data_IF_513872531546
#
_entry.id   IF_513872531546
#
_cell.length_a   1.000
_cell.length_b   1.000
_cell.length_c   1.000
_cell.angle_alpha   90.00
_cell.angle_beta   90.00
_cell.angle_gamma   90.00
#
_symmetry.space_group_name_H-M   'P 1'
#
loop_
_entity.id
_entity.type
_entity.pdbx_description
1 polymer ?
#
# COMPACT_ATOMS: atom_id res chain seq x y z
N UNK A 1 -22.16 15.12 34.39
CA UNK A 1 -23.71 15.20 34.04
C UNK A 1 -24.18 16.27 34.03
N UNK A 2 -23.45 18.02 34.68
CA UNK A 2 -23.82 18.81 34.56
C UNK A 2 -22.94 19.45 32.69
N UNK A 3 -22.12 19.60 32.25
CA UNK A 3 -21.57 19.86 30.78
C UNK A 3 -22.54 18.79 30.36
N UNK A 4 -22.83 17.82 30.06
CA UNK A 4 -23.96 17.08 29.38
C UNK A 4 -25.34 17.86 29.09
N UNK A 5 -25.83 18.79 30.17
CA UNK A 5 -26.64 19.68 30.65
C UNK A 5 -26.33 20.85 29.58
N UNK A 6 -25.47 21.25 29.68
CA UNK A 6 -24.72 22.65 28.91
C UNK A 6 -24.85 22.21 27.63
N UNK A 7 -23.99 21.57 27.36
CA UNK A 7 -24.22 20.77 26.17
C UNK A 7 -25.31 20.02 25.14
N UNK A 8 -26.28 20.18 25.46
CA UNK A 8 -27.73 19.03 25.53
C UNK A 8 -27.71 19.12 24.06
N UNK A 9 -27.97 20.07 23.03
CA UNK A 9 -28.60 21.03 22.05
C UNK A 9 -27.60 20.42 21.00
N UNK A 10 -25.94 20.55 21.07
CA UNK A 10 -25.02 20.42 20.74
C UNK A 10 -24.10 18.99 20.37
N UNK A 11 -23.69 18.51 21.60
CA UNK A 11 -23.23 17.27 22.20
C UNK A 11 -24.27 16.07 22.38
N UNK A 12 -24.06 14.86 22.35
CA UNK A 12 -24.55 13.69 22.09
C UNK A 12 -23.19 13.00 23.33
N UNK A 13 -23.52 12.81 24.85
CA UNK A 13 -22.86 12.25 25.71
C UNK A 13 -23.52 10.71 26.28
N UNK A 14 -22.56 9.91 25.80
CA UNK A 14 -22.56 8.40 26.24
C UNK A 14 -21.50 8.53 27.43
N UNK A 15 -21.45 7.28 28.26
CA UNK A 15 -21.03 7.16 29.59
C UNK A 15 -20.81 4.98 29.37
N UNK A 16 -19.90 4.67 29.42
CA UNK A 16 -19.66 3.32 29.15
C UNK A 16 -18.30 2.77 30.72
N UNK A 17 -18.33 1.37 30.53
CA UNK A 17 -17.40 1.58 31.14
C UNK A 17 -16.66 0.53 30.19
N UNK A 18 -14.84 0.36 30.51
CA UNK A 18 -13.64 0.27 29.37
C UNK A 18 -13.92 -0.87 28.94
N UNK A 19 -14.44 -1.77 29.75
CA UNK A 19 -14.53 -3.26 28.99
C UNK A 19 -15.75 -3.74 28.13
N UNK A 20 -16.71 -2.80 28.16
CA UNK A 20 -17.67 -2.84 27.01
C UNK A 20 -17.30 -2.21 25.82
N UNK A 21 -16.48 -1.39 25.87
CA UNK A 21 -15.96 -0.86 24.68
C UNK A 21 -14.78 -0.86 24.52
N UNK A 22 -13.88 -1.41 24.73
CA UNK A 22 -12.84 -2.27 24.05
C UNK A 22 -12.04 -1.73 22.75
N UNK A 23 -13.01 -2.55 22.02
CA UNK A 23 -12.42 -2.33 20.58
C UNK A 23 -12.85 -0.54 20.09
N UNK A 24 -13.66 0.11 20.51
CA UNK A 24 -14.15 1.45 20.39
C UNK A 24 -12.66 2.16 21.21
N UNK A 25 -12.20 1.64 22.13
CA UNK A 25 -10.92 2.84 22.61
C UNK A 25 -9.58 2.37 22.11
N UNK A 26 -9.64 0.83 21.54
CA UNK A 26 -8.48 0.46 20.89
C UNK A 26 -8.35 1.37 19.61
N UNK A 27 -9.55 1.44 18.63
CA UNK A 27 -9.90 2.46 17.68
C UNK A 27 -9.54 3.82 17.31
N UNK A 28 -9.78 4.65 18.73
CA UNK A 28 -9.52 5.93 19.22
C UNK A 28 -8.28 5.62 20.13
N UNK A 29 -6.80 4.56 19.75
CA UNK A 29 -5.78 4.46 19.94
C UNK A 29 -5.68 4.94 21.58
N UNK A 30 -6.23 5.10 22.64
CA UNK A 30 -6.87 5.42 23.44
C UNK A 30 -6.20 3.76 24.64
N UNK A 31 -6.34 2.91 24.50
CA UNK A 31 -5.77 1.56 24.72
C UNK A 31 -5.12 1.28 23.43
N UNK A 32 -3.95 0.07 23.33
CA UNK A 32 -3.58 -1.69 22.91
C UNK A 32 -3.47 -2.61 23.63
N UNK A 33 -2.72 -3.64 22.82
CA UNK A 33 -2.99 -4.91 23.68
C UNK A 33 -2.22 -5.11 25.15
N UNK A 34 -0.88 -4.34 25.13
CA UNK A 34 -0.28 -3.81 25.77
C UNK A 34 -0.45 -2.96 26.70
N UNK A 35 -1.45 -2.10 27.25
CA UNK A 35 -1.37 -0.60 27.53
C UNK A 35 -2.62 -1.44 29.08
N UNK A 36 -1.32 -0.66 29.90
CA UNK A 36 -2.07 -1.24 31.61
C UNK A 36 -3.02 0.24 31.82
N UNK A 37 -4.58 -0.01 31.46
CA UNK A 37 -4.86 1.28 31.61
C UNK A 37 -5.68 1.34 33.75
N UNK A 38 -6.09 2.55 34.04
CA UNK A 38 -6.14 2.33 35.45
C UNK A 38 -7.54 2.99 35.13
N UNK A 39 -8.66 1.80 35.72
CA UNK A 39 -10.27 1.84 35.77
C UNK A 39 -10.54 3.05 36.30
N UNK A 40 -9.92 3.52 37.15
CA UNK A 40 -10.57 4.84 37.64
C UNK A 40 -10.35 6.06 37.36
N UNK A 41 -9.40 6.31 36.35
CA UNK A 41 -9.25 7.20 35.15
C UNK A 41 -10.31 7.02 33.87
N UNK A 42 -11.10 8.43 33.97
CA UNK A 42 -11.97 8.51 32.93
C UNK A 42 -11.10 8.46 31.69
N UNK A 43 -11.56 7.95 30.47
CA UNK A 43 -11.12 8.14 28.93
C UNK A 43 -12.05 8.88 28.36
N UNK A 44 -11.59 9.96 27.44
CA UNK A 44 -12.76 11.08 27.03
C UNK A 44 -12.13 10.57 25.08
N UNK A 45 -13.25 10.41 24.67
CA UNK A 45 -13.46 10.55 22.95
C UNK A 45 -14.58 11.15 22.44
N UNK A 46 -14.49 11.73 21.40
CA UNK A 46 -15.66 11.43 20.51
C UNK A 46 -15.34 11.46 18.97
N UNK A 47 -16.60 11.91 18.36
CA UNK A 47 -16.65 12.24 17.04
C UNK A 47 -17.30 12.99 16.29
N UNK A 48 -17.00 14.22 15.35
CA UNK A 48 -17.83 15.14 14.76
C UNK A 48 -19.18 14.52 14.07
N UNK A 49 -19.64 15.70 13.67
CA UNK A 49 -20.97 15.05 12.41
C UNK A 49 -20.03 14.90 10.98
N UNK A 50 -18.82 14.53 11.09
CA UNK A 50 -18.23 14.51 9.90
C UNK A 50 -17.31 12.46 9.98
N UNK A 51 -17.44 12.39 11.13
CA UNK A 51 -16.50 11.08 11.96
C UNK A 51 -15.25 11.11 12.02
N UNK A 52 -15.04 12.30 11.94
CA UNK A 52 -13.35 12.30 12.63
C UNK A 52 -14.05 12.12 14.32
N UNK A 53 -12.52 11.41 14.34
CA UNK A 53 -12.01 10.95 16.00
C UNK A 53 -11.56 11.95 16.90
N UNK A 54 -11.82 12.64 18.21
CA UNK A 54 -11.13 13.18 18.94
C UNK A 54 -10.42 12.66 19.78
N UNK A 55 -9.52 12.93 20.71
CA UNK A 55 -9.44 11.78 21.55
C UNK A 55 -8.94 13.20 22.84
N UNK A 56 -9.00 12.98 24.00
CA UNK A 56 -8.61 13.62 25.32
C UNK A 56 -7.15 12.99 25.99
N UNK A 57 -6.00 13.46 25.08
CA UNK A 57 -5.03 12.81 25.79
C UNK A 57 -4.45 12.69 27.59
N UNK A 58 -4.64 14.37 28.06
CA UNK A 58 -4.31 14.66 29.18
C UNK A 58 -5.16 13.58 30.60
N UNK A 59 -4.28 13.98 31.16
CA UNK A 59 -5.01 12.78 32.61
C UNK A 59 -6.08 13.60 32.49
N UNK A 60 -7.46 13.20 33.07
CA UNK A 60 -8.64 13.43 33.51
C UNK A 60 -8.89 14.36 34.34
N UNK A 61 -9.23 15.80 33.73
CA UNK A 61 -9.49 16.48 35.36
C UNK A 61 -11.03 17.33 34.94
N UNK A 62 -11.52 17.55 35.82
CA UNK A 62 -13.04 18.32 35.32
C UNK A 62 -12.78 19.32 34.28
N UNK A 63 -12.00 20.46 35.12
CA UNK A 63 -11.49 21.42 34.26
C UNK A 63 -11.05 21.37 32.91
N UNK A 64 -10.02 20.25 32.63
CA UNK A 64 -9.34 19.88 31.91
C UNK A 64 -10.92 19.59 30.47
N UNK A 65 -11.46 18.40 30.95
CA UNK A 65 -12.38 18.20 30.08
C UNK A 65 -13.58 19.02 29.41
N UNK A 66 -13.69 20.19 30.33
CA UNK A 66 -14.69 21.72 30.60
C UNK A 66 -13.81 21.62 29.08
N UNK A 67 -12.36 22.25 29.40
CA UNK A 67 -11.51 23.11 28.40
C UNK A 67 -11.56 22.28 27.12
N UNK A 68 -11.16 20.96 26.97
CA UNK A 68 -11.19 19.86 25.87
C UNK A 68 -12.87 19.88 25.36
N UNK A 69 -13.68 19.77 26.04
CA UNK A 69 -15.19 20.12 25.59
C UNK A 69 -15.54 21.65 24.53
N UNK A 70 -15.00 22.69 25.03
CA UNK A 70 -15.08 23.87 24.96
C UNK A 70 -14.40 24.43 23.35
N UNK A 71 -12.96 23.44 22.98
CA UNK A 71 -12.25 23.34 22.23
C UNK A 71 -13.23 22.62 21.24
N UNK A 72 -13.38 21.30 21.86
CA UNK A 72 -14.22 20.34 20.49
C UNK A 72 -15.24 20.99 19.50
N UNK A 73 -16.31 21.71 20.60
CA UNK A 73 -17.47 22.51 19.96
C UNK A 73 -17.14 23.47 19.23
N UNK A 74 -15.91 24.36 19.50
CA UNK A 74 -15.36 26.12 18.60
C UNK A 74 -14.56 25.14 17.45
N UNK A 75 -14.22 23.51 17.49
CA UNK A 75 -13.44 23.14 16.33
C UNK A 75 -12.07 23.25 16.40
N UNK A 76 -11.79 23.89 17.55
CA UNK A 76 -10.09 23.79 17.79
C UNK A 76 -9.20 22.59 17.86
N UNK A 77 -9.90 21.74 18.17
CA UNK A 77 -8.92 20.41 18.63
C UNK A 77 -8.17 19.70 16.83
N UNK A 78 -7.63 19.30 16.93
CA UNK A 78 -7.05 18.39 15.87
C UNK A 78 -7.58 16.90 16.15
N UNK A 79 -8.28 16.45 15.03
CA UNK A 79 -8.68 14.86 14.45
C UNK A 79 -7.74 14.12 15.01
N UNK A 80 -7.81 12.94 16.02
CA UNK A 80 -6.84 11.77 15.96
C UNK A 80 -7.01 10.91 14.88
N UNK A 81 -5.52 10.59 14.64
CA UNK A 81 -5.43 9.70 13.40
C UNK A 81 -4.46 8.67 13.93
N UNK A 82 -5.18 7.20 14.36
CA UNK A 82 -3.99 5.99 14.07
C UNK A 82 -3.78 5.94 13.21
N UNK A 83 -2.48 5.55 13.09
CA UNK A 83 -1.16 5.53 12.54
C UNK A 83 -0.15 5.04 13.14
N UNK A 84 0.07 3.64 12.75
CA UNK A 84 2.04 3.36 12.88
C UNK A 84 2.84 4.44 12.71
N UNK A 85 3.52 4.39 13.58
CA UNK A 85 5.55 5.04 13.28
C UNK A 85 5.86 4.85 11.67
N UNK A 86 6.32 6.14 11.35
CA UNK A 86 6.64 5.22 9.42
C UNK A 86 7.73 5.00 9.84
N UNK A 87 8.28 3.56 8.99
CA UNK A 87 9.48 3.04 9.01
C UNK A 87 10.73 3.82 8.50
N UNK A 88 12.21 3.58 9.36
CA UNK A 88 12.88 3.89 8.51
C UNK A 88 12.89 3.66 7.37
N UNK A 89 13.02 2.85 7.24
CA UNK A 89 13.11 2.22 5.75
C UNK A 89 11.85 1.76 5.14
N UNK A 90 11.53 3.23 4.34
CA UNK A 90 10.25 2.66 3.43
C UNK A 90 9.96 1.86 2.71
N UNK A 91 10.97 1.38 1.93
CA UNK A 91 10.91 0.37 0.88
C UNK A 91 11.29 -0.95 1.29
N UNK A 92 10.65 -2.04 1.13
CA UNK A 92 10.78 -3.50 1.09
C UNK A 92 10.91 -4.03 -0.13
N UNK A 93 12.05 -4.67 -0.66
CA UNK A 93 12.11 -4.87 -1.73
C UNK A 93 11.10 -4.64 -2.83
N UNK A 94 11.06 -3.62 -2.56
CA UNK A 94 10.98 -2.19 -3.99
C UNK A 94 9.26 -2.16 -3.39
N UNK A 95 8.78 -2.43 -2.87
CA UNK A 95 7.51 -2.36 -2.05
C UNK A 95 7.31 -0.83 -1.39
N UNK A 96 7.03 -0.10 -1.05
CA UNK A 96 6.49 1.36 -0.66
C UNK A 96 6.24 0.46 0.78
N UNK A 97 6.24 1.08 2.21
CA UNK A 97 5.19 0.93 3.04
C UNK A 97 5.20 2.38 3.38
N UNK A 98 3.57 2.36 3.49
CA UNK A 98 2.64 3.71 3.89
C UNK A 98 2.16 3.45 5.19
N UNK A 99 2.03 4.59 6.34
CA UNK A 99 1.52 4.76 7.03
C UNK A 99 0.25 5.46 7.31
N UNK A 100 -0.17 5.70 7.92
CA UNK A 100 -1.47 7.15 7.53
C UNK A 100 -1.32 8.45 8.28
N UNK A 101 -0.04 8.55 8.57
CA UNK A 101 0.99 9.98 9.03
C UNK A 101 1.37 10.20 7.91
N UNK A 102 2.01 9.27 7.00
CA UNK A 102 2.45 9.69 5.96
C UNK A 102 1.50 9.74 4.32
N UNK A 103 0.68 9.02 4.39
CA UNK A 103 -0.43 8.94 3.07
C UNK A 103 -0.43 10.34 2.70
N UNK A 104 -0.05 11.48 2.81
CA UNK A 104 -0.58 12.72 2.11
C UNK A 104 1.17 13.37 1.38
N UNK A 105 1.78 12.75 2.52
CA UNK A 105 3.09 12.79 1.62
C UNK A 105 3.69 11.50 0.88
N UNK A 106 3.37 10.88 0.96
CA UNK A 106 3.93 9.24 -0.15
C UNK A 106 3.34 9.22 -1.00
N UNK A 107 1.86 9.41 -0.82
CA UNK A 107 0.61 9.26 -1.87
C UNK A 107 -0.19 10.05 -2.59
N UNK A 108 -0.49 11.12 -1.90
CA UNK A 108 -1.33 12.27 -2.16
C UNK A 108 -0.35 13.42 -3.14
N UNK A 109 0.64 13.52 -2.30
CA UNK A 109 1.89 14.64 -3.25
C UNK A 109 2.89 14.01 -4.08
N UNK A 110 2.44 12.61 -4.50
CA UNK A 110 3.28 12.58 -5.13
C UNK A 110 2.72 12.36 -6.13
N UNK A 111 3.87 12.74 -7.52
CA UNK A 111 3.20 12.77 -8.59
C UNK A 111 3.92 11.18 -9.93
N UNK A 112 3.17 10.00 -9.11
CA UNK A 112 3.06 8.66 -9.59
C UNK A 112 1.75 8.23 -9.02
N UNK A 113 1.52 7.09 -10.28
CA UNK A 113 0.33 6.03 -10.14
C UNK A 113 0.82 5.31 -8.70
N UNK A 114 -0.23 4.72 -8.08
CA UNK A 114 0.10 4.18 -6.80
C UNK A 114 -1.04 2.77 -7.11
N UNK A 115 -0.11 1.85 -6.94
CA UNK A 115 -1.22 0.50 -6.68
C UNK A 115 -0.99 -0.04 -4.97
N UNK A 116 -2.06 -0.18 -4.41
CA UNK A 116 -1.93 -0.11 -3.26
C UNK A 116 -2.55 -1.28 -2.71
N UNK A 117 -2.02 -2.05 -1.78
CA UNK A 117 -2.86 -3.29 -1.01
C UNK A 117 -3.20 -3.17 0.52
N UNK A 118 -3.74 -2.73 0.38
CA UNK A 118 -4.66 -2.89 1.99
C UNK A 118 -4.55 -4.30 2.60
N UNK A 119 -3.82 -4.50 3.64
CA UNK A 119 -3.53 -5.80 4.34
C UNK A 119 -4.29 -5.92 6.03
N UNK A 120 -3.53 -6.89 6.00
CA UNK A 120 -3.60 -7.42 7.85
C UNK A 120 -2.69 -8.18 8.06
N UNK A 121 -1.46 -8.08 9.28
CA UNK A 121 -0.33 -8.70 9.59
C UNK A 121 -0.66 -9.98 9.54
N UNK A 122 -1.84 -10.86 10.26
CA UNK A 122 -2.60 -12.11 10.38
C UNK A 122 -2.60 -12.65 9.34
N UNK A 123 -3.49 -12.11 8.43
CA UNK A 123 -4.32 -12.23 6.99
C UNK A 123 -3.24 -13.20 6.53
N UNK A 124 -3.33 -15.30 6.45
CA UNK A 124 -2.62 -15.90 5.59
C UNK A 124 -2.68 -15.17 3.70
N UNK A 125 -3.83 -14.85 2.82
CA UNK A 125 -3.82 -14.46 1.78
C UNK A 125 -3.17 -13.50 1.59
N UNK A 126 -3.03 -12.35 2.29
CA UNK A 126 -1.94 -10.89 2.56
C UNK A 126 -0.32 -11.65 2.27
N UNK A 127 -0.18 -12.61 3.56
CA UNK A 127 1.09 -13.12 3.09
C UNK A 127 1.31 -13.65 2.07
N UNK A 128 0.06 -14.54 1.15
CA UNK A 128 0.56 -14.98 -0.17
C UNK A 128 0.67 -13.80 -1.44
N UNK A 129 -0.05 -12.68 -0.98
CA UNK A 129 0.25 -11.93 -1.66
C UNK A 129 1.43 -10.81 -2.13
N UNK A 130 2.35 -11.21 -1.00
CA UNK A 130 3.43 -10.58 -0.96
C UNK A 130 4.37 -10.49 -1.66
N UNK A 131 5.07 -11.74 -2.34
CA UNK A 131 5.91 -12.38 -2.51
C UNK A 131 5.16 -11.82 -4.42
N UNK A 132 3.78 -12.01 -4.55
CA UNK A 132 3.12 -10.92 -5.89
C UNK A 132 3.77 -9.41 -6.39
N UNK A 133 3.86 -8.86 -5.16
CA UNK A 133 3.64 -7.24 -4.97
C UNK A 133 5.23 -7.09 -5.39
N UNK A 134 6.43 -7.76 -4.50
CA UNK A 134 7.89 -8.07 -4.68
C UNK A 134 7.83 -7.99 -6.42
N UNK A 135 7.78 -9.30 -6.99
CA UNK A 135 7.43 -9.39 -8.37
C UNK A 135 6.90 -8.65 -8.97
N UNK A 136 5.84 -7.41 -8.72
CA UNK A 136 5.47 -6.76 -9.69
C UNK A 136 6.24 -5.55 -9.55
N UNK A 137 6.52 -4.91 -8.40
CA UNK A 137 7.08 -4.12 -7.62
C UNK A 137 8.88 -4.11 -8.80
N UNK A 138 9.13 -5.53 -8.73
CA UNK A 138 10.56 -5.43 -9.61
C UNK A 138 9.99 -5.47 -11.34
N UNK A 139 9.16 -6.15 -11.81
CA UNK A 139 8.74 -5.33 -12.85
C UNK A 139 8.28 -4.21 -13.54
N UNK A 140 8.04 -3.14 -12.52
CA UNK A 140 7.39 -1.94 -12.32
C UNK A 140 8.57 -0.92 -12.32
N UNK A 141 9.76 -1.41 -12.21
CA UNK A 141 10.96 -0.32 -11.14
C UNK A 141 11.28 0.92 -12.46
N UNK A 142 10.97 0.39 -13.16
CA UNK A 142 11.69 1.80 -14.07
C UNK A 142 10.26 2.65 -14.59
N UNK A 143 9.04 2.46 -14.25
CA UNK A 143 7.58 2.93 -14.68
C UNK A 143 7.53 4.24 -13.15
N UNK A 144 6.56 5.20 -13.61
CA UNK A 144 6.05 5.93 -12.75
C UNK A 144 4.74 5.26 -12.00
N UNK A 145 4.86 4.40 -11.71
CA UNK A 145 3.92 3.73 -11.04
C UNK A 145 4.90 3.12 -9.26
N UNK A 146 4.15 3.42 -8.13
CA UNK A 146 4.49 2.72 -6.20
C UNK A 146 3.89 1.69 -6.26
N UNK A 147 4.29 0.49 -6.12
CA UNK A 147 3.71 -0.46 -5.00
C UNK A 147 3.43 -0.27 -3.90
N UNK A 148 2.65 -0.37 -3.19
CA UNK A 148 2.66 -0.14 -2.08
C UNK A 148 1.56 -0.81 -1.01
N UNK A 149 2.25 -1.10 0.27
CA UNK A 149 1.71 -2.66 1.23
C UNK A 149 0.77 -0.90 2.22
N UNK A 150 0.30 -1.37 2.97
CA UNK A 150 -0.72 -0.08 4.16
C UNK A 150 -1.37 -1.66 5.29
N UNK A 151 -0.74 -1.25 6.33
CA UNK A 151 -1.52 -2.36 7.41
C UNK A 151 -2.50 -1.41 7.75
N UNK A 152 -3.51 -2.08 7.27
CA UNK A 152 -5.17 -1.26 7.53
C UNK A 152 -5.80 -1.83 8.55
N UNK A 153 -4.57 -2.90 9.85
CA UNK A 153 -5.39 -2.58 11.38
C UNK A 153 -4.42 -2.22 12.13
N UNK A 154 -3.59 -1.50 11.87
CA UNK A 154 -2.82 -0.57 12.53
C UNK A 154 -2.91 1.01 12.19
N UNK A 155 -2.96 1.44 11.00
CA UNK A 155 -3.82 2.47 10.40
C UNK A 155 -5.05 2.70 10.12
N UNK A 156 -5.72 4.02 10.38
CA UNK A 156 -7.07 4.59 9.76
C UNK A 156 -6.56 4.29 8.06
N UNK A 157 -7.46 3.63 7.72
CA UNK A 157 -7.71 4.08 6.45
C UNK A 157 -8.55 5.38 5.76
N UNK A 158 -8.06 6.18 4.39
CA UNK A 158 -8.45 6.98 3.97
C UNK A 158 -10.33 6.81 3.84
N UNK A 159 -10.96 7.59 4.13
CA UNK A 159 -12.22 7.79 3.72
C UNK A 159 -12.90 7.57 2.23
N UNK A 160 -12.51 7.62 1.82
CA UNK A 160 -12.87 7.07 0.13
C UNK A 160 -12.41 5.73 -0.27
N UNK A 161 -11.78 4.96 0.38
CA UNK A 161 -11.70 3.76 0.66
C UNK A 161 -12.54 2.60 1.03
N UNK A 162 -13.29 1.92 0.14
CA UNK A 162 -14.15 0.84 0.93
C UNK A 162 -13.25 -0.35 1.32
N UNK A 163 -13.06 -0.80 2.15
CA UNK A 163 -12.18 -2.56 2.57
C UNK A 163 -12.90 -3.30 3.67
N UNK A 164 -13.67 -3.63 2.69
CA UNK A 164 -14.53 -4.74 3.60
C UNK A 164 -13.86 -6.16 4.11
N UNK A 165 -12.45 -6.42 3.30
CA UNK A 165 -12.02 -8.13 3.73
C UNK A 165 -10.38 -7.48 3.53
N UNK A 166 -9.32 -8.62 3.40
CA UNK A 166 -7.91 -8.77 3.18
C UNK A 166 -7.72 -9.62 2.46
N UNK A 167 -6.71 -9.33 1.42
CA UNK A 167 -6.44 -8.20 1.08
C UNK A 167 -7.21 -7.46 -0.27
N UNK A 168 -7.19 -5.91 0.26
CA UNK A 168 -7.90 -5.78 -0.55
C UNK A 168 -7.24 -4.72 -1.48
N UNK A 169 -7.09 -4.29 -3.04
CA UNK A 169 -6.31 -3.51 -3.41
C UNK A 169 -6.92 -2.75 -4.37
N UNK A 170 -6.26 -1.59 -4.93
CA UNK A 170 -6.59 -0.49 -4.86
C UNK A 170 -5.78 0.52 -5.98
N UNK A 171 -5.93 0.92 -7.21
CA UNK A 171 -5.29 1.76 -8.08
C UNK A 171 -5.41 3.32 -8.00
N UNK A 172 -4.51 4.25 -7.72
CA UNK A 172 -4.63 5.21 -7.68
C UNK A 172 -4.22 5.86 -9.11
N UNK A 173 -4.61 7.17 -9.92
CA UNK A 173 -4.20 7.71 -10.53
C UNK A 173 -3.51 8.38 -10.07
N UNK A 174 -1.78 9.40 -10.43
CA UNK A 174 -1.76 10.64 -10.34
C UNK A 174 -2.61 11.68 -10.57
N UNK A 175 -3.25 12.11 -11.44
CA UNK A 175 -4.12 12.69 -11.60
C UNK A 175 -5.32 12.95 -10.88
N UNK A 176 -5.40 11.85 -10.52
CA UNK A 176 -7.01 12.01 -9.38
C UNK A 176 -6.68 10.90 -8.18
N UNK A 177 -6.02 11.64 -6.82
CA UNK A 177 -5.87 10.42 -6.23
C UNK A 177 -6.88 9.99 -5.03
N UNK A 178 -8.42 10.54 -5.59
CA UNK A 178 -9.88 10.57 -4.43
C UNK A 178 -10.70 9.70 -5.33
N UNK A 179 -10.01 9.53 -6.51
CA UNK A 179 -11.02 7.98 -7.39
C UNK A 179 -10.59 6.57 -7.07
N UNK A 180 -10.29 6.06 -6.18
CA UNK A 180 -10.04 4.73 -6.09
C UNK A 180 -10.47 3.47 -7.18
N UNK A 181 -9.84 2.52 -7.56
CA UNK A 181 -9.89 1.71 -9.02
C UNK A 181 -9.95 0.84 -8.58
N UNK A 182 -10.53 -0.04 -7.77
CA UNK A 182 -10.95 -1.55 -7.06
C UNK A 182 -10.06 -2.51 -7.86
N UNK A 183 -9.12 -2.99 -7.93
CA UNK A 183 -8.89 -4.42 -8.63
C UNK A 183 -9.54 -5.57 -7.75
N UNK A 184 -10.12 -5.99 -9.03
CA UNK A 184 -11.38 -7.24 -8.52
C UNK A 184 -10.96 -8.66 -9.75
N UNK A 185 -9.60 -8.92 -9.90
CA UNK A 185 -9.63 -10.41 -10.74
C UNK A 185 -8.39 -11.16 -9.65
N UNK A 186 -7.71 -12.52 -9.90
CA UNK A 186 -7.74 -13.42 -9.37
C UNK A 186 -6.15 -12.74 -8.97
N UNK A 187 -5.37 -12.78 -7.97
CA UNK A 187 -3.82 -11.88 -7.35
C UNK A 187 -2.85 -12.70 -8.02
N UNK A 188 -2.60 -12.63 -9.36
CA UNK A 188 -1.78 -12.93 -10.32
C UNK A 188 -0.88 -12.38 -10.67
N UNK A 189 0.56 -12.05 -10.91
CA UNK A 189 1.41 -11.10 -11.17
C UNK A 189 0.97 -10.45 -12.76
N UNK A 190 0.81 -11.52 -13.58
CA UNK A 190 0.31 -11.00 -14.96
C UNK A 190 -1.36 -10.49 -14.96
N UNK A 191 -1.62 -10.73 -13.82
CA UNK A 191 -3.63 -9.79 -13.66
C UNK A 191 -2.90 -8.75 -13.37
N UNK A 192 -2.12 -8.49 -11.89
CA UNK A 192 -1.99 -6.69 -11.73
C UNK A 192 -0.94 -5.96 -12.65
N UNK A 193 -0.16 -6.96 -13.70
CA UNK A 193 0.04 -6.28 -14.17
C UNK A 193 -0.39 -5.45 -15.36
N UNK A 194 -1.12 -6.65 -15.72
CA UNK A 194 -2.53 -6.18 -17.04
C UNK A 194 -3.26 -4.47 -16.52
N UNK A 195 -3.72 -5.08 -14.83
CA UNK A 195 -4.24 -3.62 -14.46
C UNK A 195 -3.68 -2.66 -14.54
N UNK A 196 -2.50 -2.75 -14.40
CA UNK A 196 -1.49 -1.48 -14.06
C UNK A 196 -1.32 -0.99 -15.20
N UNK A 197 -0.44 -1.76 -16.18
CA UNK A 197 -0.64 -0.79 -17.75
C UNK A 197 -2.09 -0.56 -18.20
N UNK A 198 -3.43 -1.21 -18.09
CA UNK A 198 -4.77 -0.52 -18.20
C UNK A 198 -4.91 1.15 -18.18
N UNK A 199 -4.83 0.92 -16.56
CA UNK A 199 -5.01 1.73 -15.85
C UNK A 199 -4.05 2.87 -15.67
N UNK A 200 -3.00 2.69 -15.59
CA UNK A 200 -1.63 4.25 -15.55
C UNK A 200 -1.88 4.91 -16.38
N UNK A 201 -1.86 6.30 -15.46
CA UNK A 201 -2.26 7.69 -16.32
C UNK A 201 -0.94 7.55 -17.33
N UNK A 202 0.00 7.38 -17.22
CA UNK A 202 0.87 7.33 -18.49
C UNK A 202 1.21 5.77 -19.14
N UNK A 203 1.41 5.83 -20.47
CA UNK A 203 1.86 4.60 -21.16
C UNK A 203 2.98 4.14 -20.09
N UNK A 204 2.95 2.77 -19.60
CA UNK A 204 3.76 2.38 -19.51
C UNK A 204 5.47 2.08 -20.08
N UNK A 205 6.39 2.54 -19.86
CA UNK A 205 8.16 2.80 -21.11
C UNK A 205 7.81 1.19 -20.96
N UNK A 206 7.81 0.20 -20.77
CA UNK A 206 8.74 -1.26 -21.31
C UNK A 206 6.99 -2.48 -21.56
N UNK A 207 6.13 -1.77 -21.19
CA UNK A 207 4.54 -2.42 -21.18
C UNK A 207 4.01 -1.84 -22.04
N UNK A 208 2.90 -2.62 -22.92
CA UNK A 208 1.42 -2.02 -23.54
C UNK A 208 0.61 -1.86 -22.98
N UNK A 209 -0.67 -1.44 -23.11
CA UNK A 209 -1.23 -1.62 -21.92
C UNK A 209 -2.74 -2.71 -22.11
N UNK A 210 -2.01 -3.64 -22.78
CA UNK A 210 -2.04 -4.99 -22.21
C UNK A 210 -1.19 -5.33 -21.38
N UNK A 211 -0.18 -5.19 -20.63
CA UNK A 211 1.00 -5.75 -20.13
C UNK A 211 1.68 -6.52 -20.42
N UNK A 212 1.97 -6.65 -21.97
CA UNK A 212 2.67 -7.26 -22.59
C UNK A 212 3.92 -6.92 -22.82
N UNK A 213 4.93 -7.28 -22.55
CA UNK A 213 6.27 -6.43 -22.69
C UNK A 213 6.61 -6.07 -23.86
N UNK A 214 7.39 -4.72 -24.24
CA UNK A 214 7.64 -4.38 -25.73
C UNK A 214 9.15 -4.37 -25.40
N UNK A 215 9.90 -4.53 -24.39
CA UNK A 215 11.45 -4.82 -24.46
C UNK A 215 11.89 -6.12 -25.65
N UNK A 216 10.55 -6.58 -26.29
CA UNK A 216 10.99 -8.11 -26.87
C UNK A 216 10.77 -7.75 -28.67
N UNK A 217 10.11 -6.47 -28.41
CA UNK A 217 10.27 -5.77 -29.80
C UNK A 217 11.11 -4.53 -30.58
N UNK A 218 12.24 -4.75 -29.47
CA UNK A 218 13.27 -3.98 -30.01
C UNK A 218 15.00 -4.91 -30.41
N UNK A 219 14.60 -5.53 -30.40
CA UNK A 219 15.33 -7.03 -30.34
C UNK A 219 16.43 -6.61 -30.85
N UNK A 220 16.67 -5.46 -31.51
CA UNK A 220 18.49 -5.50 -32.70
C UNK A 220 19.08 -4.36 -32.02
N UNK A 221 18.60 -3.68 -31.12
CA UNK A 221 19.45 -2.38 -31.13
C UNK A 221 19.67 -2.82 -29.42
N UNK A 222 19.17 -3.34 -28.73
CA UNK A 222 19.93 -3.58 -27.48
C UNK A 222 21.02 -4.23 -26.87
N UNK A 223 21.22 -4.82 -27.94
CA UNK A 223 21.92 -6.20 -27.56
C UNK A 223 23.66 -5.57 -27.28
N UNK A 224 23.87 -4.63 -27.41
CA UNK A 224 25.18 -3.80 -26.81
C UNK A 224 25.56 -2.85 -26.10
N UNK A 225 24.37 -3.35 -24.64
CA UNK A 225 24.23 -2.59 -23.99
C UNK A 225 24.07 -3.46 -22.20
N UNK A 226 23.85 -4.66 -22.63
CA UNK A 226 23.73 -5.13 -21.25
C UNK A 226 24.67 -6.12 -21.46
N UNK A 227 25.74 -6.32 -20.31
CA UNK A 227 26.83 -7.19 -20.29
C UNK A 227 25.89 -8.54 -20.08
N UNK A 228 26.40 -9.74 -20.46
CA UNK A 228 25.94 -10.90 -20.52
C UNK A 228 25.83 -11.21 -19.35
N UNK A 229 26.44 -11.26 -18.26
CA UNK A 229 26.71 -11.41 -16.71
C UNK A 229 25.43 -11.12 -16.14
N UNK A 230 25.23 -10.17 -15.94
CA UNK A 230 23.66 -9.54 -15.52
C UNK A 230 22.65 -10.24 -15.83
N UNK A 231 22.07 -10.30 -16.73
CA UNK A 231 21.29 -11.19 -17.68
C UNK A 231 21.40 -12.27 -16.86
N UNK A 232 22.76 -13.46 -16.33
CA UNK A 232 22.46 -14.59 -16.15
C UNK A 232 22.04 -14.45 -14.52
N UNK A 233 22.60 -13.71 -14.28
CA UNK A 233 22.62 -13.53 -12.43
C UNK A 233 20.87 -13.13 -11.72
N UNK A 234 20.21 -12.63 -12.87
CA UNK A 234 18.88 -11.87 -13.10
C UNK A 234 17.96 -13.50 -12.94
N UNK A 235 18.86 -14.50 -13.84
CA UNK A 235 17.53 -15.62 -14.42
C UNK A 235 17.88 -17.02 -13.41
N UNK A 236 18.75 -16.91 -12.36
CA UNK A 236 19.39 -17.77 -11.71
C UNK A 236 19.19 -17.10 -10.07
N UNK A 237 18.05 -16.15 -10.19
CA UNK A 237 17.80 -15.64 -8.43
C UNK A 237 16.22 -15.84 -8.69
N UNK A 238 15.27 -16.19 -9.44
CA UNK A 238 14.01 -16.34 -10.03
C UNK A 238 13.89 -18.06 -9.71
N UNK A 239 13.27 -18.76 -8.99
CA UNK A 239 12.21 -20.32 -9.50
C UNK A 239 11.50 -19.53 -10.12
N UNK A 240 11.85 -19.77 -11.69
CA UNK A 240 10.88 -19.49 -13.10
C UNK A 240 9.79 -20.44 -12.69
N UNK A 241 8.92 -19.60 -13.38
CA UNK A 241 7.47 -20.65 -13.41
C UNK A 241 7.85 -21.69 -15.29
N UNK A 242 7.58 -22.77 -15.00
CA UNK A 242 8.02 -23.21 -16.49
C UNK A 242 6.58 -22.95 -17.27
N UNK A 243 6.97 -21.99 -18.40
CA UNK A 243 6.01 -21.69 -19.40
C UNK A 243 6.84 -22.01 -20.29
N UNK A 244 6.41 -23.45 -21.44
CA UNK A 244 6.85 -23.39 -22.81
C UNK A 244 7.50 -22.42 -23.91
N UNK A 245 6.87 -21.19 -23.79
CA UNK A 245 7.75 -20.05 -24.14
C UNK A 245 9.38 -19.64 -23.73
N UNK A 246 9.45 -20.37 -22.62
CA UNK A 246 10.77 -19.89 -22.34
C UNK A 246 12.27 -20.70 -22.68
N UNK A 247 11.49 -21.87 -22.91
CA UNK A 247 12.04 -23.11 -23.32
C UNK A 247 12.84 -23.01 -24.73
N UNK A 248 11.61 -22.50 -25.26
CA UNK A 248 12.07 -22.34 -26.88
C UNK A 248 12.55 -21.11 -26.94
N UNK A 249 12.71 -19.76 -26.01
CA UNK A 249 13.51 -18.68 -26.25
C UNK A 249 15.61 -19.29 -25.92
N UNK A 250 15.27 -20.24 -24.88
CA UNK A 250 16.31 -20.59 -24.25
C UNK A 250 17.04 -21.73 -25.43
N UNK A 251 16.05 -22.43 -26.25
CA UNK A 251 16.71 -23.18 -27.65
C UNK A 251 17.22 -22.46 -28.88
N UNK A 252 16.75 -21.60 -28.84
CA UNK A 252 16.43 -20.41 -29.89
C UNK A 252 18.11 -19.37 -29.86
N UNK A 253 18.10 -19.23 -28.69
CA UNK A 253 19.44 -18.52 -28.16
C UNK A 253 20.81 -19.68 -28.01
N UNK A 254 20.68 -21.11 -27.85
CA UNK A 254 21.27 -21.90 -27.89
C UNK A 254 21.61 -21.98 -29.57
N UNK A 255 21.16 -22.53 -30.47
CA UNK A 255 20.95 -22.62 -31.76
C UNK A 255 21.21 -22.01 -32.44
N UNK A 256 21.67 -20.22 -31.85
CA UNK A 256 22.16 -18.71 -32.63
C UNK A 256 23.46 -18.75 -32.14
N UNK A 257 24.07 -18.90 -31.25
CA UNK A 257 25.55 -19.23 -31.01
C UNK A 257 26.34 -20.37 -31.70
N UNK A 258 25.52 -21.60 -31.66
CA UNK A 258 26.07 -22.85 -32.45
C UNK A 258 26.49 -22.13 -34.03
N UNK A 259 25.39 -22.03 -34.31
CA UNK A 259 25.49 -21.11 -35.72
C UNK A 259 26.68 -20.02 -36.64
N UNK A 260 26.88 -19.61 -35.16
CA UNK A 260 28.17 -17.90 -35.08
C UNK A 260 29.04 -19.20 -34.69
N UNK A 261 29.74 -20.13 -34.13
CA UNK A 261 30.53 -20.97 -34.41
C UNK A 261 31.04 -21.77 -35.71
N UNK A 262 30.23 -22.23 -36.20
CA UNK A 262 30.08 -22.64 -37.42
C UNK A 262 30.43 -21.93 -38.54
N UNK A 263 30.36 -20.72 -38.39
CA UNK A 263 30.11 -19.33 -39.65
C UNK A 263 31.54 -19.34 -39.48
N UNK A 264 32.42 -19.17 -38.72
CA UNK A 264 33.96 -18.68 -38.64
C UNK A 264 34.97 -19.77 -38.94
N UNK A 265 34.23 -20.94 -38.85
CA UNK A 265 35.33 -21.84 -39.69
C UNK A 265 35.34 -22.12 -40.56
N UNK A 266 34.65 -21.75 -41.72
CA UNK A 266 34.42 -22.13 -42.91
C UNK A 266 34.95 -20.78 -44.15
N UNK A 267 35.57 -19.74 -43.67
CA UNK A 267 36.61 -18.82 -43.92
C UNK A 267 38.10 -18.68 -43.95
N UNK A 268 38.41 -20.11 -43.19
CA UNK A 268 40.30 -20.54 -43.29
C UNK A 268 40.72 -21.80 -43.68
N UNK A 269 40.07 -22.16 -45.11
CA UNK A 269 40.25 -23.17 -45.21
C UNK A 269 40.22 -23.13 -46.93
#
# INVERSE_FOLDING_TARGET
MEQAKHYKDKLKFSLSRVTDYKHELEHFGLIDEDTIYDPDIPMVAGWDKFGQKFVMRDTFTVDGFKSWLQHFVDGELMPFLRSEEPPVDKIEDGVQIVVASTWITDIVNEDKDALIAFHAPWCSHCKMLMPVLKKLAVSLKLEEVNIVKFDAVSNDIPKYFSVDGFPTIYFLQKNDKTQPILFNAPRKHSNLLRFVAEKATNPLKNYDRKGISQVTCLGNSFRNHIPPFEFQSYLQQEGAPTYDKEERLKKNLKDGFQNQRYGLLKDEL
#
